data_IF_057597798308
#
_entry.id   IF_057597798308
#
_cell.length_a   1.000
_cell.length_b   1.000
_cell.length_c   1.000
_cell.angle_alpha   90.00
_cell.angle_beta   90.00
_cell.angle_gamma   90.00
#
_symmetry.space_group_name_H-M   'P 1'
#
loop_
_entity.id
_entity.type
_entity.pdbx_description
1 polymer ?
#
# COMPACT_ATOMS: atom_id res chain seq x y z
N UNK A 1 -17.73 -2.31 -78.68
CA UNK A 1 -17.46 -0.97 -78.05
C UNK A 1 -18.57 -0.66 -77.52
N UNK A 2 -18.26 0.00 -76.42
CA UNK A 2 -18.94 1.23 -75.96
C UNK A 2 -18.38 1.86 -74.54
N UNK A 3 -17.44 2.56 -74.67
CA UNK A 3 -17.53 3.48 -73.65
C UNK A 3 -18.44 4.22 -72.17
N UNK A 4 -18.05 4.16 -70.88
CA UNK A 4 -17.82 4.96 -70.29
C UNK A 4 -17.18 5.41 -69.57
N UNK A 5 -16.26 6.34 -69.54
CA UNK A 5 -15.64 6.72 -68.56
C UNK A 5 -16.05 7.56 -67.34
N UNK A 6 -14.89 7.74 -66.49
CA UNK A 6 -14.67 9.22 -65.56
C UNK A 6 -15.92 9.00 -64.06
N UNK A 7 -15.86 8.36 -63.10
CA UNK A 7 -16.04 8.84 -61.73
C UNK A 7 -14.95 9.57 -61.30
N UNK A 8 -14.99 10.97 -61.39
CA UNK A 8 -13.87 11.92 -60.67
C UNK A 8 -14.28 11.75 -59.10
N UNK A 9 -13.27 11.36 -58.58
CA UNK A 9 -13.02 11.05 -57.04
C UNK A 9 -12.23 12.14 -56.34
N UNK A 10 -13.18 13.45 -55.97
CA UNK A 10 -12.49 14.34 -55.66
C UNK A 10 -11.46 14.13 -54.52
N UNK A 11 -10.28 14.50 -54.61
CA UNK A 11 -9.05 14.55 -53.08
C UNK A 11 -9.86 15.32 -52.18
N UNK A 12 -10.15 14.45 -50.61
CA UNK A 12 -10.78 15.14 -49.57
C UNK A 12 -9.15 15.18 -49.26
N UNK A 13 -9.13 16.69 -48.53
CA UNK A 13 -7.46 17.06 -48.01
C UNK A 13 -8.10 17.03 -46.43
N UNK A 14 -6.87 16.04 -46.27
CA UNK A 14 -6.97 15.94 -44.54
C UNK A 14 -6.10 17.13 -43.65
N UNK A 15 -7.50 17.51 -43.60
CA UNK A 15 -6.64 19.07 -42.41
C UNK A 15 -5.96 18.13 -41.14
N UNK A 16 -5.03 17.88 -40.46
CA UNK A 16 -4.60 17.22 -39.30
C UNK A 16 -4.30 18.37 -38.49
N UNK A 17 -5.01 18.49 -37.16
CA UNK A 17 -5.91 19.45 -36.35
C UNK A 17 -4.40 18.38 -35.40
N UNK A 18 -3.59 19.29 -34.46
CA UNK A 18 -2.68 18.54 -33.79
C UNK A 18 -3.83 18.75 -32.30
N UNK A 19 -3.98 17.56 -32.02
CA UNK A 19 -4.85 17.36 -30.79
C UNK A 19 -4.13 17.62 -29.32
N UNK A 20 -3.88 18.97 -28.65
CA UNK A 20 -2.70 18.90 -27.73
C UNK A 20 -3.61 18.40 -26.72
N UNK A 21 -3.74 17.25 -26.05
CA UNK A 21 -3.85 16.60 -24.90
C UNK A 21 -3.08 17.46 -23.80
N UNK A 22 -3.59 18.21 -23.18
CA UNK A 22 -2.99 18.95 -21.64
C UNK A 22 -3.57 17.95 -20.95
N UNK A 23 -2.45 16.86 -20.28
CA UNK A 23 -2.93 15.62 -19.03
C UNK A 23 -2.63 16.75 -17.77
N UNK A 24 -3.33 17.93 -17.89
CA UNK A 24 -3.56 18.26 -16.32
C UNK A 24 -3.71 16.92 -14.97
N UNK A 25 -2.89 16.48 -14.66
CA UNK A 25 -2.72 15.60 -13.74
C UNK A 25 -3.37 16.01 -12.43
N UNK A 26 -4.38 16.27 -11.74
CA UNK A 26 -4.80 16.76 -10.71
C UNK A 26 -4.13 15.61 -9.70
N UNK A 27 -3.10 16.46 -9.11
CA UNK A 27 -2.64 16.04 -8.09
C UNK A 27 -1.84 16.59 -7.21
N UNK A 28 -2.67 17.35 -6.30
CA UNK A 28 -1.92 18.46 -5.38
C UNK A 28 -1.95 17.72 -4.29
N UNK A 29 -0.57 16.75 -4.23
CA UNK A 29 0.43 16.15 -3.77
C UNK A 29 1.12 17.27 -2.55
N UNK A 30 0.44 17.42 -1.46
CA UNK A 30 1.41 18.24 -0.34
C UNK A 30 2.42 17.00 0.24
N UNK A 31 3.65 16.64 -0.35
CA UNK A 31 4.44 16.22 0.38
C UNK A 31 4.87 16.38 2.04
N UNK A 32 3.96 17.40 2.74
CA UNK A 32 4.12 17.75 3.51
C UNK A 32 3.18 16.93 4.03
N UNK A 33 2.08 16.35 3.92
CA UNK A 33 1.28 15.07 4.29
C UNK A 33 1.46 14.12 4.19
N UNK A 34 2.58 13.81 3.66
CA UNK A 34 3.42 12.34 3.60
C UNK A 34 4.89 12.78 4.15
N UNK A 35 5.29 12.28 5.29
CA UNK A 35 6.52 12.64 6.35
C UNK A 35 7.55 11.54 5.23
N UNK A 36 8.17 12.39 4.98
CA UNK A 36 9.52 11.15 4.13
C UNK A 36 10.41 10.81 5.25
N UNK A 37 9.98 10.80 6.32
CA UNK A 37 10.95 10.41 7.51
C UNK A 37 10.10 9.19 7.92
N UNK A 38 10.06 8.05 7.67
CA UNK A 38 9.81 6.59 7.71
C UNK A 38 10.75 6.36 9.48
N UNK A 39 9.77 5.36 10.11
CA UNK A 39 9.95 5.29 11.43
C UNK A 39 11.42 4.68 11.30
N UNK A 40 12.19 5.57 11.85
CA UNK A 40 13.62 4.94 12.79
C UNK A 40 13.65 4.20 13.35
N UNK A 41 12.95 2.94 13.55
CA UNK A 41 12.17 1.92 13.90
C UNK A 41 13.18 0.59 13.12
N UNK A 42 13.97 0.48 14.16
CA UNK A 42 14.75 -1.03 13.70
C UNK A 42 13.99 -1.79 14.58
N UNK A 43 13.82 -3.00 12.84
CA UNK A 43 13.00 -4.23 14.53
C UNK A 43 14.39 -5.35 14.65
N UNK A 44 14.69 -5.76 15.77
CA UNK A 44 15.61 -6.32 16.51
C UNK A 44 15.32 -8.11 17.23
N UNK A 45 13.72 -7.87 17.31
CA UNK A 45 12.78 -8.95 17.77
C UNK A 45 12.07 -9.75 16.91
N UNK A 46 11.70 -10.75 17.17
CA UNK A 46 10.11 -10.65 16.80
C UNK A 46 9.41 -11.76 17.61
N UNK A 47 8.07 -11.42 18.55
CA UNK A 47 7.58 -10.26 18.26
C UNK A 47 8.17 -9.46 18.81
N UNK A 48 8.43 -8.10 17.85
CA UNK A 48 8.77 -6.36 18.47
C UNK A 48 7.65 -5.74 19.21
N UNK A 49 7.87 -5.50 19.94
CA UNK A 49 7.19 -4.07 20.65
C UNK A 49 7.10 -3.05 19.96
N UNK A 50 6.03 -2.55 19.98
CA UNK A 50 5.78 -0.68 18.98
C UNK A 50 5.15 -0.14 19.62
N UNK A 51 5.14 1.43 19.65
CA UNK A 51 4.71 2.13 20.71
C UNK A 51 4.17 3.58 19.25
N UNK A 52 3.13 4.63 19.47
CA UNK A 52 2.66 5.02 18.90
C UNK A 52 3.37 6.56 18.75
N UNK A 53 4.67 6.76 20.25
CA UNK A 53 5.86 7.62 19.75
C UNK A 53 6.63 7.21 19.01
N UNK A 54 6.99 6.05 18.99
CA UNK A 54 7.86 5.56 17.97
C UNK A 54 7.82 6.01 16.19
N UNK A 55 6.40 5.69 15.82
CA UNK A 55 5.53 5.93 14.64
C UNK A 55 5.18 7.41 14.62
N UNK A 56 5.28 8.44 15.29
CA UNK A 56 4.59 9.60 15.40
C UNK A 56 3.53 9.69 14.71
N UNK A 57 3.61 10.92 13.81
CA UNK A 57 2.38 10.86 12.62
C UNK A 57 1.80 9.52 11.74
N UNK A 58 2.44 9.04 11.40
CA UNK A 58 2.26 7.31 11.11
C UNK A 58 1.93 6.43 11.61
N UNK A 59 1.42 6.53 13.10
CA UNK A 59 0.69 5.67 14.04
C UNK A 59 -0.57 5.30 13.61
N UNK A 60 -1.36 4.66 13.38
CA UNK A 60 -3.03 4.22 12.66
C UNK A 60 -3.91 3.69 13.70
N UNK A 61 -3.47 3.30 14.52
CA UNK A 61 -4.45 2.89 15.80
C UNK A 61 -4.84 3.59 16.99
N UNK A 62 -5.76 3.34 17.38
CA UNK A 62 -6.53 3.89 18.33
C UNK A 62 -5.94 3.28 19.72
N UNK A 63 -5.33 2.34 19.90
CA UNK A 63 -4.47 2.14 20.71
C UNK A 63 -2.63 2.56 20.87
N UNK A 64 -2.13 2.80 22.11
CA UNK A 64 -0.66 3.44 22.33
C UNK A 64 -0.03 2.68 21.80
N UNK A 65 0.25 1.16 21.87
CA UNK A 65 1.35 0.46 22.30
C UNK A 65 0.89 -0.97 21.32
N UNK A 66 1.81 -2.00 21.07
CA UNK A 66 1.16 -3.41 21.15
C UNK A 66 2.52 -3.83 20.65
N UNK A 67 2.11 -5.39 20.09
CA UNK A 67 2.95 -6.05 19.40
C UNK A 67 3.25 -6.03 17.61
N UNK A 68 3.91 -6.26 16.97
CA UNK A 68 3.86 -6.54 15.43
C UNK A 68 4.44 -8.24 15.54
N UNK A 69 4.38 -8.65 14.80
CA UNK A 69 4.41 -10.09 14.81
C UNK A 69 4.37 -10.91 13.21
N UNK A 70 5.40 -11.32 13.00
CA UNK A 70 5.27 -11.88 11.74
C UNK A 70 6.28 -13.41 11.53
N UNK A 71 4.83 -14.47 11.18
CA UNK A 71 5.31 -15.76 11.06
C UNK A 71 5.96 -16.04 9.31
N UNK A 72 6.39 -16.95 9.08
CA UNK A 72 6.55 -17.70 7.93
C UNK A 72 6.04 -18.73 7.31
N UNK A 73 4.73 -18.83 6.52
CA UNK A 73 3.93 -20.20 6.67
C UNK A 73 4.83 -21.15 6.07
N UNK A 74 4.16 -22.38 5.20
CA UNK A 74 4.90 -23.10 4.76
C UNK A 74 5.16 -23.05 3.01
N UNK A 75 4.60 -22.30 2.72
CA UNK A 75 5.18 -21.79 1.79
C UNK A 75 6.19 -20.46 1.25
N UNK A 76 6.54 -20.10 3.20
CA UNK A 76 7.35 -18.78 2.97
C UNK A 76 6.78 -17.13 3.21
N UNK A 77 5.28 -17.51 2.27
CA UNK A 77 4.56 -16.47 2.27
C UNK A 77 4.34 -15.42 3.90
N UNK A 78 5.09 -14.41 4.23
CA UNK A 78 4.83 -14.11 5.64
C UNK A 78 3.65 -13.85 6.25
N UNK A 79 3.36 -14.13 7.21
CA UNK A 79 1.66 -13.55 8.00
C UNK A 79 2.03 -12.33 9.05
N UNK A 80 1.58 -11.86 8.87
CA UNK A 80 1.87 -10.29 9.30
C UNK A 80 0.61 -9.78 10.45
N UNK A 81 0.96 -9.90 12.20
CA UNK A 81 0.08 -9.82 12.88
C UNK A 81 0.17 -8.52 13.86
N UNK A 82 -0.83 -7.93 14.60
CA UNK A 82 -0.24 -6.47 15.39
C UNK A 82 -0.88 -7.66 16.94
N UNK A 83 -0.88 -7.53 17.74
CA UNK A 83 -1.31 -8.17 19.24
C UNK A 83 -1.40 -6.95 20.36
N UNK A 84 -2.58 -6.13 20.57
CA UNK A 84 -2.77 -5.25 21.43
C UNK A 84 -2.66 -5.53 22.57
N UNK A 85 -2.08 -4.83 23.63
CA UNK A 85 -2.13 -4.74 25.27
C UNK A 85 -3.24 -5.42 25.76
N UNK A 86 -4.76 -5.72 25.32
CA UNK A 86 -5.11 -6.39 25.64
C UNK A 86 -5.34 -8.15 24.83
N UNK A 87 -4.31 -8.23 24.28
CA UNK A 87 -3.73 -9.77 23.60
C UNK A 87 -4.30 -10.19 22.61
N UNK A 88 -5.60 -9.02 22.15
CA UNK A 88 -6.41 -9.29 21.02
C UNK A 88 -5.48 -9.28 19.44
N UNK A 89 -5.57 -10.62 18.86
CA UNK A 89 -4.46 -10.56 17.80
C UNK A 89 -5.36 -10.18 16.29
N UNK A 90 -4.73 -8.94 15.58
CA UNK A 90 -5.52 -8.46 14.14
C UNK A 90 -4.35 -8.87 13.09
N UNK A 91 -4.94 -9.65 12.48
CA UNK A 91 -4.52 -9.82 10.97
C UNK A 91 -3.98 -8.38 10.26
N UNK A 92 -2.69 -8.28 9.88
CA UNK A 92 -2.36 -6.98 9.31
C UNK A 92 -1.93 -7.45 7.63
N UNK A 93 -2.57 -8.69 7.09
CA UNK A 93 -2.55 -9.25 5.42
C UNK A 93 -3.62 -10.19 5.29
N UNK A 94 -4.08 -10.43 3.88
CA UNK A 94 -5.40 -11.35 3.84
C UNK A 94 -4.48 -12.43 3.71
N UNK A 95 -4.26 -13.33 4.62
CA UNK A 95 -3.67 -15.01 4.05
C UNK A 95 -4.57 -15.57 4.94
N UNK A 96 -4.93 -17.30 4.23
CA UNK A 96 -5.50 -17.62 5.26
C UNK A 96 -5.28 -18.02 6.99
N UNK A 97 -4.40 -18.38 7.17
CA UNK A 97 -3.76 -18.48 8.43
C UNK A 97 -4.07 -17.15 9.51
N UNK A 98 -4.36 -16.35 8.71
CA UNK A 98 -5.09 -14.57 9.95
C UNK A 98 -6.43 -14.93 9.45
N UNK A 99 -7.71 -16.00 8.97
CA UNK A 99 -8.77 -15.60 8.68
C UNK A 99 -9.58 -15.80 9.82
N UNK A 100 -8.89 -16.69 11.33
CA UNK A 100 -9.66 -16.67 12.44
C UNK A 100 -8.67 -15.54 13.29
N UNK A 101 -8.13 -14.47 12.74
CA UNK A 101 -7.71 -13.14 13.60
C UNK A 101 -8.71 -11.86 13.56
N UNK A 102 -8.95 -10.56 14.51
CA UNK A 102 -9.97 -9.65 14.06
C UNK A 102 -9.31 -8.65 12.85
N UNK A 103 -9.77 -8.16 12.46
CA UNK A 103 -9.31 -7.26 11.29
C UNK A 103 -8.75 -5.88 12.01
N UNK A 104 -7.59 -5.40 11.79
CA UNK A 104 -6.45 -4.27 11.97
C UNK A 104 -7.40 -3.19 11.95
N UNK A 105 -8.54 -2.81 10.66
CA UNK A 105 -9.70 -1.78 10.52
C UNK A 105 -10.49 -1.97 11.55
N UNK A 106 -10.45 -2.49 12.67
CA UNK A 106 -11.61 -2.64 13.68
C UNK A 106 -10.94 -1.31 14.81
N UNK A 107 -9.70 -1.29 14.57
CA UNK A 107 -8.96 -0.44 15.41
C UNK A 107 -8.11 0.40 14.99
N UNK A 108 -8.05 0.81 13.59
CA UNK A 108 -7.34 1.68 13.03
C UNK A 108 -8.33 3.08 12.18
N UNK A 109 -7.15 3.82 12.82
CA UNK A 109 -7.95 5.30 12.18
C UNK A 109 -7.11 5.96 10.59
N UNK A 110 -6.61 5.01 10.07
CA UNK A 110 -6.06 5.64 8.75
C UNK A 110 -5.38 4.53 8.02
N UNK A 111 -4.52 4.37 7.11
CA UNK A 111 -3.42 3.56 6.69
C UNK A 111 -2.61 2.57 7.30
N UNK A 112 -2.83 1.56 7.52
CA UNK A 112 -1.94 0.89 8.34
C UNK A 112 -0.50 -0.14 7.54
N UNK A 113 -0.19 0.57 6.49
CA UNK A 113 0.45 0.60 5.42
C UNK A 113 1.71 0.57 6.51
N UNK A 114 2.61 1.55 7.09
CA UNK A 114 3.58 2.11 7.99
C UNK A 114 3.72 0.86 8.54
N UNK A 115 2.95 0.28 9.78
CA UNK A 115 2.76 -1.18 10.26
C UNK A 115 2.70 -2.35 9.55
N UNK A 116 2.64 -2.45 8.32
CA UNK A 116 2.92 -3.71 7.67
C UNK A 116 4.08 -3.40 6.84
N UNK A 117 4.82 -2.37 6.40
CA UNK A 117 6.23 -1.93 6.43
C UNK A 117 7.14 -2.74 7.53
N UNK A 118 6.85 -2.07 8.63
CA UNK A 118 7.69 -2.71 9.54
C UNK A 118 7.84 -4.70 10.13
N UNK A 119 5.97 -4.57 10.09
CA UNK A 119 6.10 -6.15 9.97
C UNK A 119 6.81 -6.55 9.10
N UNK A 120 7.09 -6.68 7.98
CA UNK A 120 8.21 -7.25 7.16
C UNK A 120 9.61 -7.30 7.81
N UNK A 121 9.68 -6.07 8.52
CA UNK A 121 11.40 -6.08 8.96
C UNK A 121 11.35 -6.65 10.11
N UNK A 122 10.63 -6.82 10.71
CA UNK A 122 10.39 -8.05 11.74
C UNK A 122 10.67 -9.41 11.28
N UNK A 123 10.29 -9.90 10.29
CA UNK A 123 10.27 -11.52 9.23
C UNK A 123 11.32 -11.20 9.64
N UNK A 124 12.78 -10.27 9.36
CA UNK A 124 14.26 -10.55 8.94
C UNK A 124 14.74 -10.45 10.04
N UNK A 125 14.27 -10.03 11.28
CA UNK A 125 14.97 -9.53 12.71
C UNK A 125 15.18 -11.37 13.42
N UNK A 126 14.32 -12.15 13.15
CA UNK A 126 14.15 -13.43 13.14
C UNK A 126 15.52 -14.47 12.80
N UNK A 127 15.94 -14.29 11.32
CA UNK A 127 17.08 -14.82 10.70
C UNK A 127 18.36 -14.33 10.61
N UNK A 128 18.57 -13.25 12.00
CA UNK A 128 19.80 -13.18 12.46
C UNK A 128 20.30 -13.99 13.69
#
# INVERSE_FOLDING_TARGET
>A
MNSNPDRALRPVALATIPLVLVLTGCGAFHPDDYPLDGPTLTATENPQEVTAEQFGHSWPLTVDHGQVGCDLNAAGDPVLTFTDPDGTVYALNALEENAGNADISDISTGSVGPLRTFAFAVCDAEAQ
#
